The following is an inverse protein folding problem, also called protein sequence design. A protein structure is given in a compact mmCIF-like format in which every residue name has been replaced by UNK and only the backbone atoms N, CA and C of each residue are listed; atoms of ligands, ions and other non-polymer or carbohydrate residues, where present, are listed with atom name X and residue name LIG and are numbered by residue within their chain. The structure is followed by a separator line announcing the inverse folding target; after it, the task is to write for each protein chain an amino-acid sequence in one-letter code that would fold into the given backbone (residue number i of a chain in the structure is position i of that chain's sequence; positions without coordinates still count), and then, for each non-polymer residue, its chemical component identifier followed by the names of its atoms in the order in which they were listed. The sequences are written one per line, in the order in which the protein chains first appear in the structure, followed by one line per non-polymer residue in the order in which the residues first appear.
data_IF_069932418550
#
_entry.id   IF_069932418550
#
_cell.length_a   1.000
_cell.length_b   1.000
_cell.length_c   1.000
_cell.angle_alpha   90.00
_cell.angle_beta   90.00
_cell.angle_gamma   90.00
#
_symmetry.space_group_name_H-M   'P 1'
#
loop_
_entity.id
_entity.type
_entity.pdbx_description
1 polymer ?
#
# COMPACT_ATOMS: atom_id res chain seq x y z
N UNK A 1 10.07 -14.56 24.74
CA UNK A 1 10.92 -15.03 23.60
C UNK A 1 11.77 -13.99 23.16
N UNK A 2 12.88 -14.76 23.15
CA UNK A 2 14.38 -14.33 22.98
C UNK A 2 14.32 -13.32 21.51
N UNK A 3 14.86 -11.71 21.81
CA UNK A 3 15.23 -11.17 20.43
C UNK A 3 16.49 -11.17 19.99
N UNK A 4 16.62 -12.38 19.55
CA UNK A 4 17.76 -12.72 18.94
C UNK A 4 18.11 -12.45 17.26
N UNK A 5 18.88 -12.28 16.87
CA UNK A 5 19.05 -12.19 15.11
C UNK A 5 19.21 -13.41 14.98
N UNK A 6 18.39 -13.70 13.80
CA UNK A 6 18.64 -15.44 13.48
C UNK A 6 19.07 -15.42 11.96
N UNK A 7 19.25 -14.74 11.15
CA UNK A 7 19.62 -14.45 9.72
C UNK A 7 20.48 -13.33 9.16
N UNK A 8 21.54 -13.75 8.62
CA UNK A 8 22.09 -12.24 8.08
C UNK A 8 21.62 -12.53 6.51
N UNK A 9 22.18 -11.51 5.84
CA UNK A 9 21.53 -10.41 4.24
C UNK A 9 23.06 -11.06 3.41
N UNK A 10 23.04 -11.58 2.26
CA UNK A 10 24.22 -11.76 1.46
C UNK A 10 23.97 -9.91 0.78
N UNK A 11 24.78 -10.22 0.01
CA UNK A 11 24.73 -9.05 -1.62
C UNK A 11 24.25 -9.56 -2.29
N UNK A 12 22.73 -9.30 -2.91
CA UNK A 12 22.23 -9.75 -4.06
C UNK A 12 22.83 -8.81 -5.71
N UNK A 13 22.53 -9.36 -6.53
CA UNK A 13 22.65 -8.93 -8.14
C UNK A 13 21.80 -7.67 -8.26
N UNK A 14 22.25 -6.83 -8.67
CA UNK A 14 21.42 -5.38 -9.07
C UNK A 14 20.12 -5.78 -10.29
N UNK A 15 19.40 -6.41 -9.98
CA UNK A 15 18.25 -7.07 -11.05
C UNK A 15 16.83 -6.35 -10.46
N UNK A 16 16.85 -5.73 -9.84
CA UNK A 16 15.26 -5.04 -8.89
C UNK A 16 15.02 -4.00 -10.02
N UNK A 17 14.17 -3.20 -9.84
CA UNK A 17 13.55 -2.18 -10.11
C UNK A 17 12.67 -1.60 -9.23
N UNK A 18 12.38 -0.06 -8.77
CA UNK A 18 12.37 0.47 -8.10
C UNK A 18 10.81 1.29 -8.59
N UNK A 19 9.27 1.79 -8.38
CA UNK A 19 8.32 2.41 -8.73
C UNK A 19 7.17 1.72 -7.96
N UNK A 20 6.30 2.18 -8.11
CA UNK A 20 4.52 1.99 -7.51
C UNK A 20 4.04 1.63 -9.18
N UNK A 21 3.29 0.38 -9.18
CA UNK A 21 2.80 0.29 -10.64
C UNK A 21 0.85 0.34 -9.98
N UNK A 22 0.69 0.15 -9.20
CA UNK A 22 -0.79 0.19 -8.47
C UNK A 22 -0.33 0.19 -7.41
N UNK A 23 -2.15 1.03 -6.36
CA UNK A 23 -1.99 1.15 -5.03
C UNK A 23 -3.79 0.14 -5.04
N UNK A 24 -4.04 -0.64 -4.09
CA UNK A 24 -5.39 -0.91 -4.07
C UNK A 24 -5.80 -0.52 -2.54
N UNK A 25 -7.00 -0.38 -2.26
CA UNK A 25 -7.58 0.01 -1.08
C UNK A 25 -8.76 -0.63 -0.63
N UNK A 26 -8.42 -1.25 0.74
CA UNK A 26 -10.10 -1.50 0.84
C UNK A 26 -10.49 -1.06 2.28
N UNK A 27 -11.74 -1.47 3.24
CA UNK A 27 -12.08 -0.80 4.04
C UNK A 27 -11.75 -1.84 4.98
N UNK A 28 -11.03 -1.39 6.28
CA UNK A 28 -10.13 -2.06 7.18
C UNK A 28 -11.21 -2.89 8.06
N UNK A 29 -12.76 -2.46 8.14
CA UNK A 29 -13.53 -3.62 9.03
C UNK A 29 -13.92 -4.55 8.20
N UNK A 30 -14.38 -4.37 6.84
CA UNK A 30 -14.77 -5.28 5.69
C UNK A 30 -13.64 -6.48 5.12
N UNK A 31 -12.44 -6.21 5.90
CA UNK A 31 -10.61 -6.53 5.89
C UNK A 31 -10.71 -7.71 6.86
N UNK A 32 -10.42 -9.19 6.48
CA UNK A 32 -9.66 -10.41 7.64
C UNK A 32 -8.06 -10.44 6.99
N UNK A 33 -7.44 -10.24 7.55
CA UNK A 33 -6.05 -10.47 7.17
C UNK A 33 -5.07 -11.58 7.81
N UNK A 34 -5.09 -12.95 7.20
CA UNK A 34 -4.36 -13.67 8.30
C UNK A 34 -2.79 -14.05 7.66
N UNK A 35 -1.92 -13.72 8.33
CA UNK A 35 -0.42 -13.76 8.11
C UNK A 35 0.85 -14.29 9.05
N UNK A 36 1.74 -14.41 8.47
CA UNK A 36 2.95 -15.71 9.29
C UNK A 36 4.12 -15.18 8.59
N UNK A 37 4.62 -14.68 9.47
CA UNK A 37 6.68 -14.59 8.84
C UNK A 37 6.14 -13.32 8.13
N UNK A 38 5.35 -12.31 8.16
CA UNK A 38 5.84 -11.38 7.57
C UNK A 38 5.13 -11.55 6.20
N UNK A 39 4.54 -12.80 6.05
CA UNK A 39 3.38 -12.63 4.73
C UNK A 39 2.17 -12.72 5.16
N UNK A 40 1.44 -12.55 4.21
CA UNK A 40 -0.15 -12.62 3.78
C UNK A 40 -0.50 -13.93 3.26
N UNK A 41 -1.08 -14.90 3.66
CA UNK A 41 -1.45 -16.20 3.47
C UNK A 41 -3.21 -16.14 3.44
N UNK A 42 -3.95 -15.60 3.96
CA UNK A 42 -5.12 -15.44 3.39
C UNK A 42 -5.56 -14.28 3.64
N UNK A 43 -6.42 -13.93 3.07
CA UNK A 43 -7.35 -12.87 2.72
C UNK A 43 -8.75 -12.57 2.45
N UNK A 44 -9.99 -12.47 3.09
CA UNK A 44 -10.80 -12.31 3.02
C UNK A 44 -11.14 -10.59 3.01
N UNK A 45 -12.44 -10.29 2.07
CA UNK A 45 -12.80 -9.17 2.27
C UNK A 45 -13.75 -9.35 1.48
N UNK A 46 -15.09 -8.51 2.08
CA UNK A 46 -16.77 -9.04 1.97
C UNK A 46 -16.83 -7.59 1.06
N UNK A 47 -16.48 -7.00 1.17
CA UNK A 47 -17.03 -6.06 -0.15
C UNK A 47 -15.53 -5.98 -1.46
N UNK A 48 -15.70 -4.87 -2.22
CA UNK A 48 -14.66 -5.43 -3.07
C UNK A 48 -13.27 -4.31 -3.20
N UNK A 49 -12.04 -4.88 -3.81
CA UNK A 49 -10.76 -4.02 -3.50
C UNK A 49 -10.77 -3.45 -4.67
N UNK A 50 -11.00 -1.91 -4.34
CA UNK A 50 -10.58 -1.16 -5.28
C UNK A 50 -9.08 -0.49 -5.97
N UNK A 51 -9.00 -0.97 -7.24
CA UNK A 51 -7.62 -0.76 -7.73
C UNK A 51 -7.68 0.50 -8.58
N UNK A 52 -6.42 1.25 -7.72
CA UNK A 52 -6.11 2.77 -8.43
C UNK A 52 -4.90 2.53 -9.40
N UNK A 53 -4.53 2.48 -10.91
CA UNK A 53 -3.60 2.41 -11.40
C UNK A 53 -2.51 3.40 -11.83
N UNK A 54 -1.29 3.73 -11.30
CA UNK A 54 -0.77 4.87 -10.94
C UNK A 54 0.03 4.86 -12.43
N UNK A 55 0.28 6.50 -13.01
CA UNK A 55 1.27 6.29 -14.16
C UNK A 55 2.92 6.75 -13.48
N UNK A 56 3.74 5.74 -13.93
CA UNK A 56 4.79 5.85 -13.94
C UNK A 56 5.70 7.01 -13.34
N UNK A 57 6.13 6.71 -12.04
CA UNK A 57 6.95 8.07 -11.16
C UNK A 57 5.74 8.91 -10.25
N UNK A 58 4.74 8.68 -10.32
CA UNK A 58 3.24 9.07 -9.63
C UNK A 58 3.11 8.61 -8.08
N UNK A 59 3.30 7.70 -8.16
CA UNK A 59 3.51 7.40 -6.50
C UNK A 59 5.08 6.42 -5.59
N UNK A 60 4.71 6.60 -4.44
CA UNK A 60 5.41 5.95 -3.81
C UNK A 60 5.31 5.32 -2.48
N UNK A 61 5.73 4.57 -2.05
CA UNK A 61 5.75 3.59 -0.84
C UNK A 61 7.02 3.73 0.16
N UNK A 62 6.43 4.72 1.12
CA UNK A 62 8.09 4.15 2.14
C UNK A 62 7.52 3.96 3.57
N UNK A 63 8.55 3.24 3.98
CA UNK A 63 7.66 2.89 5.84
C UNK A 63 8.95 3.18 6.51
N UNK A 64 8.66 3.81 7.35
CA UNK A 64 9.63 4.35 8.50
C UNK A 64 9.49 3.58 9.87
N UNK A 65 10.60 3.38 10.54
CA UNK A 65 10.45 2.48 11.81
C UNK A 65 11.58 3.56 12.33
N UNK A 66 10.34 3.77 13.85
CA UNK A 66 10.48 4.18 14.78
C UNK A 66 10.96 3.90 16.28
N UNK A 67 12.02 3.77 16.66
CA UNK A 67 12.71 3.29 18.01
C UNK A 67 12.50 4.26 18.97
N UNK A 68 12.08 3.74 20.34
CA UNK A 68 12.46 4.59 21.47
C UNK A 68 13.43 3.70 22.56
N UNK A 69 14.87 4.40 22.94
CA UNK A 69 15.36 2.82 23.36
C UNK A 69 14.89 3.35 25.01
N UNK A 70 14.60 4.52 25.45
CA UNK A 70 14.01 5.21 26.46
C UNK A 70 12.92 4.90 27.06
N UNK A 71 11.81 4.85 26.01
CA UNK A 71 10.41 4.50 26.37
C UNK A 71 9.91 2.88 25.82
N UNK A 72 11.14 2.26 25.29
CA UNK A 72 11.17 0.78 25.16
C UNK A 72 10.28 0.41 24.15
N UNK A 73 9.58 1.24 23.23
CA UNK A 73 8.73 1.44 22.16
C UNK A 73 9.51 1.18 20.86
N UNK A 74 9.13 0.59 19.69
CA UNK A 74 9.11 0.51 18.18
C UNK A 74 7.72 0.27 17.65
N UNK A 75 7.80 1.18 16.67
CA UNK A 75 6.43 1.05 15.80
C UNK A 75 6.91 1.75 14.26
N UNK A 76 5.93 1.32 13.09
CA UNK A 76 6.26 1.08 11.96
C UNK A 76 5.50 2.37 11.39
N UNK A 77 5.70 3.26 10.79
CA UNK A 77 4.68 4.39 9.87
C UNK A 77 5.15 4.25 8.94
N UNK A 78 4.26 3.35 7.74
CA UNK A 78 3.84 3.13 6.06
C UNK A 78 3.61 4.67 5.77
N UNK A 79 3.96 5.13 4.71
CA UNK A 79 3.55 6.18 3.91
C UNK A 79 3.53 6.11 2.58
N UNK A 80 1.99 6.19 1.59
CA UNK A 80 1.45 6.17 0.47
C UNK A 80 1.32 7.13 -0.19
N UNK A 81 2.33 7.73 -0.89
CA UNK A 81 2.18 8.81 -2.13
C UNK A 81 1.65 8.61 -2.83
N UNK A 82 0.33 9.11 -3.24
CA UNK A 82 -0.76 8.64 -4.99
C UNK A 82 -0.84 9.67 -5.65
N UNK A 83 -0.04 10.35 -6.60
CA UNK A 83 -0.98 11.29 -7.97
C UNK A 83 -1.64 10.91 -9.00
N UNK A 84 -3.03 11.20 -9.09
CA UNK A 84 -4.37 11.27 -9.75
C UNK A 84 -4.46 12.03 -10.90
N UNK A 85 -4.23 11.75 -11.91
CA UNK A 85 -4.03 12.62 -13.05
C UNK A 85 -6.02 12.90 -13.37
N UNK A 86 -6.23 14.01 -13.56
CA UNK A 86 -7.61 14.92 -13.59
C UNK A 86 -8.00 14.91 -12.76
N UNK A 87 -9.33 16.50 -12.93
CA UNK A 87 -9.94 16.56 -11.64
C UNK A 87 -11.55 16.01 -12.20
N UNK A 88 -12.36 15.19 -11.40
CA UNK A 88 -13.34 14.28 -11.90
C UNK A 88 -14.25 14.34 -10.49
N UNK A 89 -15.89 14.73 -10.54
CA UNK A 89 -16.67 14.58 -9.51
C UNK A 89 -16.54 13.40 -8.77
N UNK A 90 -16.85 12.00 -9.78
CA UNK A 90 -16.39 10.52 -9.03
C UNK A 90 -15.22 10.84 -8.44
N UNK A 91 -14.26 11.18 -8.97
CA UNK A 91 -12.53 11.17 -7.92
C UNK A 91 -13.08 11.49 -6.70
N UNK A 92 -13.80 12.83 -6.78
CA UNK A 92 -13.82 13.77 -5.62
C UNK A 92 -14.51 12.93 -4.36
N UNK A 93 -15.74 12.34 -4.72
CA UNK A 93 -16.24 11.81 -3.97
C UNK A 93 -15.92 11.03 -3.73
N UNK A 94 -15.10 9.62 -4.06
CA UNK A 94 -14.28 8.87 -3.85
C UNK A 94 -13.10 8.87 -2.87
N UNK A 95 -12.27 10.28 -2.86
CA UNK A 95 -11.21 10.70 -2.42
C UNK A 95 -12.24 11.04 -1.02
N UNK A 96 -13.26 11.49 -0.82
CA UNK A 96 -14.14 12.16 0.27
C UNK A 96 -14.24 10.71 1.31
N UNK A 97 -14.82 9.63 0.84
CA UNK A 97 -15.36 7.80 1.51
C UNK A 97 -13.65 7.34 1.81
N UNK A 98 -12.68 7.97 1.08
CA UNK A 98 -11.41 7.18 1.36
C UNK A 98 -10.66 7.77 2.83
N UNK A 99 -11.41 9.48 2.64
CA UNK A 99 -10.86 10.62 3.92
C UNK A 99 -11.47 9.91 5.15
N UNK A 100 -12.66 9.35 5.29
CA UNK A 100 -13.76 9.44 6.21
C UNK A 100 -13.25 7.76 6.79
N UNK A 101 -12.30 6.70 6.25
CA UNK A 101 -12.61 5.38 6.59
C UNK A 101 -11.05 5.31 6.67
N UNK A 102 -11.00 4.32 7.68
CA UNK A 102 -9.67 3.22 7.70
C UNK A 102 -9.58 1.95 6.75
N UNK A 103 -8.55 2.51 5.87
CA UNK A 103 -8.20 1.51 5.11
C UNK A 103 -7.41 0.45 4.90
N UNK A 104 -7.09 -0.48 4.48
CA UNK A 104 -5.84 -1.61 4.32
C UNK A 104 -5.61 -1.66 2.45
N UNK A 105 -4.38 -1.02 2.49
CA UNK A 105 -3.94 -0.38 1.69
C UNK A 105 -2.63 -1.63 1.06
N UNK A 106 -2.98 -2.18 -0.01
CA UNK A 106 -2.05 -2.74 -1.08
C UNK A 106 -1.30 -1.85 -1.79
N UNK A 107 0.10 -1.95 -2.31
CA UNK A 107 1.20 -1.44 -3.10
C UNK A 107 1.54 -2.25 -3.78
N UNK A 108 1.20 -2.23 -4.97
CA UNK A 108 2.04 -3.37 -6.12
C UNK A 108 3.24 -2.49 -6.65
N UNK A 109 4.08 -3.04 -6.63
CA UNK A 109 5.49 -2.41 -6.65
C UNK A 109 6.05 -3.21 -8.34
N UNK A 110 6.73 -2.23 -9.03
CA UNK A 110 7.23 -2.43 -10.31
C UNK A 110 8.38 -4.01 -10.26
N UNK A 111 9.29 -3.83 -8.59
CA UNK A 111 10.11 -5.15 -8.85
C UNK A 111 9.09 -6.51 -9.11
N UNK A 112 9.70 -7.57 -8.75
CA UNK A 112 9.29 -8.89 -8.82
C UNK A 112 10.52 -9.69 -7.72
N UNK A 113 9.23 -10.93 -7.80
CA UNK A 113 10.51 -11.95 -6.91
C UNK A 113 10.99 -13.01 -7.52
N UNK A 114 11.94 -13.50 -7.24
CA UNK A 114 11.95 -15.21 -8.00
C UNK A 114 11.29 -15.92 -8.71
N UNK A 115 9.96 -15.81 -8.64
CA UNK A 115 9.09 -16.53 -9.30
C UNK A 115 8.62 -15.27 -10.56
N UNK A 116 9.40 -14.56 -10.42
CA UNK A 116 8.88 -13.53 -11.59
C UNK A 116 7.34 -12.76 -11.51
N UNK A 117 6.42 -12.96 -10.33
CA UNK A 117 5.73 -12.08 -9.42
C UNK A 117 6.35 -10.94 -9.06
N UNK A 118 4.77 -10.08 -9.51
CA UNK A 118 5.27 -8.32 -8.40
C UNK A 118 5.15 -8.73 -6.93
N UNK A 119 6.32 -8.28 -6.24
CA UNK A 119 5.54 -7.20 -5.24
C UNK A 119 4.91 -6.57 -4.77
N UNK A 120 4.01 -7.51 -3.55
CA UNK A 120 2.95 -6.26 -3.55
C UNK A 120 2.77 -6.24 -1.43
N UNK A 121 2.81 -4.68 -1.31
CA UNK A 121 3.21 -5.07 0.17
C UNK A 121 1.33 -4.66 0.68
N UNK A 122 1.06 -5.17 1.72
CA UNK A 122 -0.09 -5.37 2.92
C UNK A 122 0.26 -3.90 3.86
N UNK A 123 -0.22 -2.94 3.97
CA UNK A 123 -0.12 -2.02 5.02
C UNK A 123 -1.45 -1.79 5.45
N UNK A 124 -1.65 -1.25 6.86
CA UNK A 124 -3.05 -0.66 7.53
C UNK A 124 -3.39 -2.28 8.06
N UNK A 125 -2.91 -3.25 8.38
CA UNK A 125 -3.24 -4.24 8.96
C UNK A 125 -4.05 -4.20 10.03
N UNK A 126 -3.29 -3.64 11.31
CA UNK A 126 -3.74 -3.42 12.59
C UNK A 126 -4.16 -2.64 13.10
N UNK A 127 -3.93 -1.61 12.65
CA UNK A 127 -5.02 -0.01 12.74
C UNK A 127 -5.35 0.79 11.63
N UNK A 128 -5.00 0.82 10.60
CA UNK A 128 -5.45 1.04 9.36
C UNK A 128 -4.68 2.11 8.60
N UNK A 129 -4.22 2.32 7.84
CA UNK A 129 -3.89 3.68 6.73
C UNK A 129 -4.82 4.39 6.65
N UNK A 130 -4.81 5.89 6.97
CA UNK A 130 -5.42 7.07 7.53
C UNK A 130 -4.76 8.61 5.77
N UNK A 131 -5.85 8.82 5.68
CA UNK A 131 -5.65 10.34 4.47
C UNK A 131 -5.37 11.62 4.89
N UNK A 132 -4.04 11.18 5.53
CA UNK A 132 -3.59 12.85 6.26
C UNK A 132 -3.30 13.70 5.12
N UNK A 133 -2.86 14.32 4.35
CA UNK A 133 -2.70 15.07 3.18
C UNK A 133 -3.41 14.95 2.11
N UNK A 134 -4.45 15.78 1.23
CA UNK A 134 -4.89 15.85 0.24
C UNK A 134 -4.90 16.71 -0.32
N UNK A 135 -4.58 17.24 -1.92
CA UNK A 135 -4.70 18.55 -2.48
C UNK A 135 -5.34 18.51 -3.80
N UNK A 136 -5.83 18.94 -4.50
CA UNK A 136 -6.65 19.25 -5.58
C UNK A 136 -5.83 20.30 -6.26
N UNK A 137 -5.22 20.13 -7.54
CA UNK A 137 -4.74 20.80 -8.17
C UNK A 137 -5.07 20.88 -10.05
N UNK A 138 -5.72 22.28 -10.05
CA UNK A 138 -6.16 22.28 -12.00
C UNK A 138 -4.28 22.97 -12.59
N UNK A 139 -3.32 23.53 -11.66
CA UNK A 139 -2.31 23.99 -12.54
C UNK A 139 -2.43 25.68 -13.14
N UNK A 140 -1.42 26.15 -13.16
CA UNK A 140 -1.48 27.39 -14.18
C UNK A 140 -0.88 27.54 -15.29
N UNK A 141 0.04 26.37 -15.42
CA UNK A 141 0.53 26.82 -17.20
C UNK A 141 0.00 25.46 -17.84
N UNK A 142 -0.13 24.81 -18.89
CA UNK A 142 -0.38 24.16 -20.00
C UNK A 142 -0.06 22.74 -19.57
N UNK A 143 1.97 22.83 -18.84
CA UNK A 143 2.47 21.56 -18.60
C UNK A 143 2.02 21.19 -17.20
N UNK A 144 1.77 22.02 -16.21
CA UNK A 144 1.12 21.78 -14.73
C UNK A 144 0.64 20.64 -14.68
N UNK A 145 0.59 20.09 -13.64
CA UNK A 145 -0.10 18.83 -12.90
C UNK A 145 -1.90 19.33 -12.54
N UNK A 146 -2.71 18.63 -12.88
CA UNK A 146 -3.71 18.63 -13.22
C UNK A 146 -4.25 17.38 -12.13
N UNK A 147 -4.94 17.17 -10.93
CA UNK A 147 -4.90 15.93 -10.50
C UNK A 147 -5.50 16.37 -8.64
N UNK A 148 -5.12 14.57 -8.39
CA UNK A 148 -4.91 14.99 -6.81
C UNK A 148 -4.01 14.68 -6.75
N UNK A 149 -3.14 15.16 -5.19
CA UNK A 149 -1.92 14.51 -5.03
C UNK A 149 -2.44 14.08 -3.33
N UNK A 150 -2.23 12.84 -3.27
CA UNK A 150 -3.06 12.16 -1.46
C UNK A 150 -1.76 11.46 -1.17
N UNK A 151 -1.50 11.45 -0.11
CA UNK A 151 -0.54 10.91 0.63
C UNK A 151 -1.89 10.18 2.25
N UNK A 152 -1.56 8.68 2.37
CA UNK A 152 -1.78 7.89 3.54
C UNK A 152 -0.67 7.73 4.20
N UNK A 153 -0.80 7.77 5.61
CA UNK A 153 0.02 7.43 6.70
C UNK A 153 -1.10 6.19 7.57
N UNK A 154 0.02 5.58 8.18
CA UNK A 154 -0.38 4.88 9.34
C UNK A 154 0.58 4.45 9.95
N UNK A 155 0.24 3.71 11.41
CA UNK A 155 1.00 3.60 12.30
C UNK A 155 0.74 2.08 12.88
N UNK A 156 1.60 1.34 12.91
CA UNK A 156 1.74 -0.24 12.57
C UNK A 156 2.48 -0.73 13.84
N UNK A 157 2.36 -1.71 14.53
CA UNK A 157 2.48 -2.53 15.36
C UNK A 157 3.60 -3.59 14.70
N UNK A 158 3.62 -3.42 13.82
CA UNK A 158 4.34 -4.32 12.91
C UNK A 158 5.04 -3.90 11.64
N UNK A 159 6.03 -4.26 10.56
CA UNK A 159 6.06 -3.88 9.02
C UNK A 159 5.30 -4.71 8.22
N UNK A 160 5.32 -3.80 7.42
CA UNK A 160 4.60 -4.16 6.10
C UNK A 160 4.41 -5.95 5.57
N UNK A 161 3.17 -5.97 5.20
CA UNK A 161 3.41 -7.71 5.07
C UNK A 161 3.48 -7.59 3.42
N UNK A 162 4.13 -8.26 2.77
CA UNK A 162 4.02 -8.87 1.81
C UNK A 162 2.88 -10.20 1.44
N UNK A 163 2.34 -9.38 0.23
CA UNK A 163 1.30 -10.94 -0.49
C UNK A 163 2.27 -11.27 -1.21
N UNK A 164 2.23 -13.09 -1.08
CA UNK A 164 2.96 -14.07 -1.29
C UNK A 164 2.57 -15.08 -2.30
N UNK A 165 1.04 -15.04 -2.15
CA UNK A 165 0.67 -15.96 -3.06
C UNK A 165 -0.76 -15.04 -4.11
N UNK A 166 -0.47 -15.44 -5.47
CA UNK A 166 -0.97 -15.19 -6.67
C UNK A 166 -1.21 -15.82 -7.42
N UNK A 167 -1.57 -16.62 -8.56
CA UNK A 167 -1.30 -17.45 -9.67
C UNK A 167 -0.81 -16.70 -10.98
N UNK A 168 -1.50 -15.72 -11.46
CA UNK A 168 -1.30 -14.98 -13.08
C UNK A 168 -1.45 -13.53 -12.50
N UNK A 169 -2.52 -12.97 -11.94
CA UNK A 169 -2.75 -11.83 -11.64
C UNK A 169 -2.78 -11.60 -9.90
N UNK A 170 -2.60 -10.33 -9.73
CA UNK A 170 -3.10 -9.65 -8.25
C UNK A 170 -3.72 -10.52 -7.63
N UNK A 171 -4.46 -11.52 -6.52
CA UNK A 171 -5.58 -11.48 -5.94
C UNK A 171 -6.48 -12.23 -6.15
N UNK A 172 -6.11 -13.23 -7.72
CA UNK A 172 -6.72 -13.63 -8.75
C UNK A 172 -7.36 -15.41 -7.54
N UNK A 173 -6.84 -15.54 -6.47
CA UNK A 173 -6.78 -16.31 -5.96
C UNK A 173 -7.79 -16.30 -4.82
N UNK A 174 -8.15 -15.07 -4.36
CA UNK A 174 -9.13 -14.19 -3.51
C UNK A 174 -10.39 -14.53 -3.43
N UNK A 175 -11.56 -14.40 -2.82
CA UNK A 175 -13.38 -14.86 -3.10
C UNK A 175 -13.68 -13.49 -2.94
N UNK A 176 -13.06 -12.45 -3.27
CA UNK A 176 -13.06 -11.15 -3.66
C UNK A 176 -13.20 -10.66 -5.04
N UNK A 177 -13.74 -9.56 -5.56
CA UNK A 177 -13.97 -8.30 -6.94
C UNK A 177 -12.78 -7.72 -7.02
N UNK A 178 -11.89 -7.47 -7.77
CA UNK A 178 -11.03 -6.08 -8.11
C UNK A 178 -11.33 -5.27 -9.19
N UNK A 179 -12.00 -4.38 -8.01
CA UNK A 179 -12.34 -3.26 -9.27
C UNK A 179 -12.13 -2.35 -9.43
N UNK A 180 -12.41 -1.70 -10.82
CA UNK A 180 -11.05 -0.25 -12.12
C UNK A 180 -12.35 0.28 -11.86
N UNK A 181 -12.33 1.52 -11.37
CA UNK A 181 -13.02 2.77 -12.23
C UNK A 181 -12.39 3.40 -13.14
#
# INVERSE_FOLDING_TARGET
MACELTTGRALDCKDIIGGVRAVYFAQLEDATVTHSAGSVSDLDITTDLFKYNVVRGTASFTETVTASAENGTVFYEPSVNVKLHKLSVADQNEIKLLAQNRLLVFVETNGTNSAGKRVIFCLGVTNGMELTTGTANSGVAFGDMNGYDLSFVGMEDSAALVVADYTTEPFDNGDFSVTIS
#
